data_IF_005038826953
#
_entry.id   IF_005038826953
#
_cell.length_a   1.000
_cell.length_b   1.000
_cell.length_c   1.000
_cell.angle_alpha   90.00
_cell.angle_beta   90.00
_cell.angle_gamma   90.00
#
_symmetry.space_group_name_H-M   'P 1'
#
loop_
_entity.id
_entity.type
_entity.pdbx_description
1 polymer ?
#
# COMPACT_ATOMS: atom_id res chain seq x y z
N UNK A 1 22.54 28.37 -44.46
CA UNK A 1 21.47 28.78 -43.36
C UNK A 1 21.34 28.63 -42.10
N UNK A 2 22.24 29.81 -41.13
CA UNK A 2 22.22 29.12 -39.65
C UNK A 2 20.54 29.49 -38.83
N UNK A 3 20.69 28.57 -37.78
CA UNK A 3 19.25 28.60 -37.02
C UNK A 3 20.24 29.16 -35.22
N UNK A 4 19.30 30.91 -35.61
CA UNK A 4 19.59 31.76 -34.32
C UNK A 4 18.38 31.41 -33.12
N UNK A 5 18.96 30.39 -32.37
CA UNK A 5 18.19 30.35 -30.75
C UNK A 5 18.32 31.72 -30.20
N UNK A 6 17.02 32.38 -30.21
CA UNK A 6 16.63 33.59 -28.95
C UNK A 6 16.79 33.24 -27.65
N UNK A 7 17.38 33.16 -26.37
CA UNK A 7 17.22 32.79 -25.21
C UNK A 7 16.47 33.50 -24.71
N UNK A 8 15.29 33.35 -23.97
CA UNK A 8 14.30 34.03 -23.77
C UNK A 8 14.99 34.39 -22.11
N UNK A 9 15.83 35.23 -21.85
CA UNK A 9 16.01 35.60 -20.09
C UNK A 9 15.40 36.77 -19.55
N UNK A 10 14.85 36.00 -18.67
CA UNK A 10 14.29 36.94 -17.56
C UNK A 10 15.00 37.78 -16.74
N UNK A 11 15.21 39.11 -16.68
CA UNK A 11 15.79 40.22 -16.40
C UNK A 11 15.60 39.98 -14.98
N UNK A 12 16.30 39.52 -13.57
CA UNK A 12 15.94 39.68 -12.41
C UNK A 12 16.63 41.11 -11.91
N UNK A 13 16.34 42.19 -11.37
CA UNK A 13 16.73 43.57 -11.26
C UNK A 13 16.95 42.99 -9.53
N UNK A 14 17.84 42.65 -8.69
CA UNK A 14 18.12 42.14 -7.29
C UNK A 14 18.04 43.80 -6.48
N UNK A 15 16.72 43.78 -5.59
CA UNK A 15 16.92 45.38 -4.75
C UNK A 15 17.82 44.65 -3.84
N UNK A 16 18.27 46.03 -3.65
CA UNK A 16 19.56 45.94 -2.26
C UNK A 16 19.03 46.57 -0.96
N UNK A 17 18.23 45.06 -0.16
CA UNK A 17 17.46 45.28 1.03
C UNK A 17 18.17 44.35 1.87
N UNK A 18 18.86 44.69 3.07
CA UNK A 18 18.84 43.94 4.32
C UNK A 18 19.15 42.41 4.05
N UNK A 19 20.59 42.13 4.42
CA UNK A 19 20.94 40.64 4.65
C UNK A 19 20.74 40.27 6.22
N UNK A 20 19.33 39.79 6.11
CA UNK A 20 19.28 38.72 7.15
C UNK A 20 19.96 37.46 6.62
N UNK A 21 20.94 37.13 7.94
CA UNK A 21 21.57 36.05 7.92
C UNK A 21 21.09 34.93 7.23
N UNK A 22 21.14 34.10 6.27
CA UNK A 22 20.56 32.94 5.55
C UNK A 22 21.35 31.92 6.52
N UNK A 23 20.37 31.15 6.55
CA UNK A 23 20.38 29.29 7.31
C UNK A 23 22.09 29.31 6.73
N UNK A 24 23.19 28.19 7.03
CA UNK A 24 24.15 28.05 6.11
C UNK A 24 23.55 26.93 5.68
N UNK A 25 23.45 26.97 3.83
CA UNK A 25 23.28 25.93 3.07
C UNK A 25 24.02 24.73 3.40
N UNK A 26 23.42 23.53 3.42
CA UNK A 26 24.26 22.23 3.88
C UNK A 26 25.34 21.86 2.53
N UNK A 27 26.46 21.93 2.84
CA UNK A 27 27.69 21.46 1.70
C UNK A 27 27.26 20.14 0.86
N UNK A 28 27.53 20.57 -0.47
CA UNK A 28 27.29 19.25 -1.63
C UNK A 28 27.81 18.03 -1.28
N UNK A 29 27.23 16.78 -0.84
CA UNK A 29 27.42 15.31 -0.96
C UNK A 29 28.16 15.07 -1.40
N UNK A 30 29.68 15.01 -0.85
CA UNK A 30 30.84 14.29 -2.00
C UNK A 30 31.00 12.72 -1.27
N UNK A 31 30.85 11.54 -1.65
CA UNK A 31 31.12 10.48 -1.57
C UNK A 31 29.85 9.59 -1.17
N UNK A 32 29.38 8.54 -3.05
CA UNK A 32 28.53 7.51 -2.82
C UNK A 32 28.94 6.24 -2.00
N UNK A 33 28.23 6.01 -1.67
CA UNK A 33 28.32 4.30 -0.74
C UNK A 33 29.04 4.13 0.52
N UNK A 34 27.76 4.36 1.56
CA UNK A 34 28.32 3.65 3.15
C UNK A 34 26.90 4.59 3.79
N UNK A 35 26.61 5.33 3.57
CA UNK A 35 25.64 6.08 4.55
C UNK A 35 23.50 5.63 4.36
N UNK A 36 23.43 4.85 3.40
CA UNK A 36 21.91 4.90 2.78
C UNK A 36 21.60 3.97 3.88
N UNK A 37 22.33 3.10 4.30
CA UNK A 37 21.92 2.00 5.62
C UNK A 37 21.50 2.63 6.56
N UNK A 38 22.37 3.46 6.87
CA UNK A 38 21.98 4.02 8.81
C UNK A 38 21.25 5.17 8.51
N UNK A 39 20.51 5.57 7.28
CA UNK A 39 19.37 6.34 7.47
C UNK A 39 18.02 6.08 7.56
N UNK A 40 17.70 4.94 6.81
CA UNK A 40 16.94 3.90 7.05
C UNK A 40 16.61 3.47 8.64
N UNK A 41 17.71 2.82 9.17
CA UNK A 41 17.28 2.57 10.24
C UNK A 41 17.17 3.53 11.10
N UNK A 42 17.54 4.70 11.17
CA UNK A 42 17.29 5.72 11.89
C UNK A 42 16.14 6.03 12.09
N UNK A 43 15.18 6.32 10.88
CA UNK A 43 14.05 6.43 10.35
C UNK A 43 12.68 5.25 11.06
N UNK A 44 13.52 3.93 10.83
CA UNK A 44 12.36 3.06 11.78
C UNK A 44 12.62 3.17 13.21
N UNK A 45 13.63 3.66 13.54
CA UNK A 45 13.91 3.50 14.74
C UNK A 45 13.04 4.92 15.25
N UNK A 46 13.19 5.54 14.48
CA UNK A 46 11.88 7.03 15.54
C UNK A 46 10.73 6.84 15.06
N UNK A 47 10.47 5.94 14.28
CA UNK A 47 9.15 4.96 13.61
C UNK A 47 8.14 4.53 14.88
N UNK A 48 9.17 3.42 15.63
CA UNK A 48 9.23 2.68 16.36
C UNK A 48 8.66 3.35 17.87
N UNK A 49 9.93 4.52 18.30
CA UNK A 49 9.94 4.99 19.34
C UNK A 49 8.59 5.83 19.49
N UNK A 50 8.09 6.20 17.88
CA UNK A 50 7.12 7.47 18.08
C UNK A 50 5.33 6.45 18.19
N UNK A 51 5.71 5.00 17.46
CA UNK A 51 4.84 4.46 17.98
C UNK A 51 4.32 3.00 19.34
N UNK A 52 5.21 3.02 20.10
CA UNK A 52 5.10 2.17 21.13
C UNK A 52 4.46 3.24 21.99
N UNK A 53 4.29 4.69 22.12
CA UNK A 53 3.43 5.65 23.34
C UNK A 53 2.02 6.22 22.84
N UNK A 54 2.01 5.77 21.73
CA UNK A 54 0.48 6.24 21.09
C UNK A 54 -0.70 5.34 21.08
N UNK A 55 -1.08 6.21 22.15
CA UNK A 55 -2.42 5.74 22.26
C UNK A 55 -3.44 6.37 21.15
N UNK A 56 -3.53 5.25 20.94
CA UNK A 56 -4.27 5.64 19.59
C UNK A 56 -6.12 6.27 19.86
N UNK A 57 -6.29 7.04 19.42
CA UNK A 57 -7.56 8.02 19.82
C UNK A 57 -8.51 6.89 19.45
N UNK A 58 -9.48 6.07 20.40
CA UNK A 58 -10.65 5.54 20.52
C UNK A 58 -11.51 6.84 19.82
N UNK A 59 -12.57 6.67 18.84
CA UNK A 59 -13.47 7.80 18.67
C UNK A 59 -14.33 7.92 20.50
N UNK A 60 -14.87 9.22 20.06
CA UNK A 60 -15.31 9.58 21.48
C UNK A 60 -16.99 9.53 21.60
N UNK A 61 -17.12 8.00 20.80
CA UNK A 61 -18.27 7.61 20.18
C UNK A 61 -18.69 6.39 19.89
N UNK A 62 -17.57 6.23 19.65
CA UNK A 62 -17.51 4.36 19.74
C UNK A 62 -17.81 4.08 18.19
N UNK A 63 -18.19 4.82 17.46
CA UNK A 63 -18.80 4.70 15.92
C UNK A 63 -17.72 4.47 14.95
N UNK A 64 -17.90 2.85 14.58
CA UNK A 64 -17.15 2.52 13.34
C UNK A 64 -17.53 2.58 12.16
N UNK A 65 -16.82 3.40 11.48
CA UNK A 65 -17.07 4.15 10.05
C UNK A 65 -17.58 2.83 9.16
N UNK A 66 -17.82 2.96 7.81
CA UNK A 66 -18.28 1.73 6.81
C UNK A 66 -16.66 1.29 6.17
N UNK A 67 -15.83 2.24 6.73
CA UNK A 67 -13.99 1.73 5.87
C UNK A 67 -13.74 0.93 7.80
N UNK A 68 -14.09 0.78 8.34
CA UNK A 68 -13.65 0.09 9.68
C UNK A 68 -14.39 -1.60 9.54
N UNK A 69 -15.25 -1.68 8.75
CA UNK A 69 -15.86 -3.05 8.28
C UNK A 69 -14.69 -4.31 8.03
N UNK A 70 -14.86 -4.90 8.68
CA UNK A 70 -13.52 -6.13 8.55
C UNK A 70 -12.52 -6.23 9.44
N UNK A 71 -12.37 -4.92 9.94
CA UNK A 71 -10.94 -4.90 10.80
C UNK A 71 -10.28 -6.31 11.36
N UNK A 72 -9.31 -6.39 11.33
CA UNK A 72 -8.01 -6.11 11.01
C UNK A 72 -7.83 -6.26 9.97
N UNK A 73 -8.55 -7.76 8.82
CA UNK A 73 -8.22 -7.82 8.07
C UNK A 73 -8.58 -7.47 6.95
N UNK A 74 -9.59 -7.06 6.71
CA UNK A 74 -10.46 -6.35 5.03
C UNK A 74 -11.24 -4.70 5.30
N UNK A 75 -10.59 -4.49 6.19
CA UNK A 75 -10.82 -3.12 6.61
C UNK A 75 -10.34 -2.38 5.86
N UNK A 76 -10.89 -0.77 5.13
CA UNK A 76 -10.13 0.03 4.53
C UNK A 76 -8.81 0.22 5.04
N UNK A 77 -8.60 1.32 4.23
CA UNK A 77 -6.99 2.42 4.37
C UNK A 77 -7.55 3.43 5.98
N UNK A 78 -6.19 3.01 6.72
CA UNK A 78 -6.57 4.14 7.43
C UNK A 78 -6.80 5.40 7.66
N UNK A 79 -7.92 6.04 8.19
CA UNK A 79 -8.06 7.27 8.21
C UNK A 79 -7.39 8.40 8.35
N UNK A 80 -6.29 9.03 7.89
CA UNK A 80 -5.48 9.97 8.40
C UNK A 80 -6.63 11.47 9.04
N UNK A 81 -7.50 11.34 8.43
CA UNK A 81 -8.68 12.61 8.72
C UNK A 81 -9.22 12.70 9.85
N UNK A 82 -9.26 11.31 11.05
CA UNK A 82 -9.94 10.74 11.90
C UNK A 82 -8.82 11.01 13.06
N UNK A 83 -7.54 10.53 12.44
CA UNK A 83 -6.22 10.40 13.57
C UNK A 83 -5.98 12.22 14.12
N UNK A 84 -5.94 12.96 13.08
CA UNK A 84 -5.93 14.40 13.17
C UNK A 84 -7.17 14.93 13.76
N UNK A 85 -8.52 14.14 13.99
CA UNK A 85 -9.35 14.93 14.84
C UNK A 85 -10.30 15.67 13.68
N UNK A 86 -9.84 15.67 12.87
CA UNK A 86 -10.80 16.44 11.49
C UNK A 86 -11.68 15.33 10.27
N UNK A 87 -12.05 14.28 10.61
CA UNK A 87 -12.96 13.61 9.44
C UNK A 87 -14.32 14.31 9.76
N UNK A 88 -14.87 14.07 8.75
CA UNK A 88 -16.30 14.97 8.52
C UNK A 88 -17.05 13.81 8.14
N UNK A 89 -16.92 12.72 7.73
CA UNK A 89 -17.71 11.68 7.06
C UNK A 89 -18.15 10.66 8.11
N UNK A 90 -17.23 10.59 9.60
CA UNK A 90 -17.99 10.08 10.31
C UNK A 90 -18.00 8.31 9.73
N UNK A 91 -19.50 7.99 10.08
CA UNK A 91 -20.05 6.68 9.97
C UNK A 91 -20.01 5.99 8.50
N UNK A 92 -20.42 7.48 7.44
CA UNK A 92 -19.99 7.06 6.04
C UNK A 92 -18.14 7.17 5.35
N UNK A 93 -17.33 7.26 6.32
CA UNK A 93 -15.98 6.90 6.10
C UNK A 93 -15.65 5.86 4.93
N UNK A 94 -14.80 6.30 4.00
CA UNK A 94 -14.65 5.27 3.83
C UNK A 94 -13.17 4.67 3.96
N UNK A 95 -12.98 5.00 4.65
CA UNK A 95 -11.50 4.62 5.61
C UNK A 95 -11.71 4.40 6.98
N UNK A 96 -11.09 3.42 7.61
CA UNK A 96 -10.85 2.87 9.04
C UNK A 96 -10.57 3.29 9.86
N UNK A 97 -11.23 3.82 10.85
CA UNK A 97 -10.84 4.99 11.58
C UNK A 97 -10.39 4.01 12.85
N UNK A 98 -10.49 2.87 13.33
CA UNK A 98 -9.81 1.98 14.20
C UNK A 98 -8.44 1.86 14.29
N UNK A 99 -7.79 1.39 15.39
CA UNK A 99 -6.37 1.28 15.49
C UNK A 99 -5.54 0.48 14.51
N UNK A 100 -4.69 0.67 13.69
CA UNK A 100 -3.96 0.02 13.14
C UNK A 100 -2.63 -0.43 14.23
N UNK A 101 -2.50 -1.46 14.33
CA UNK A 101 -1.43 -1.96 15.74
C UNK A 101 0.05 -1.90 15.16
N UNK A 102 -0.08 -2.45 13.46
CA UNK A 102 1.54 -2.68 13.01
C UNK A 102 0.87 -1.70 11.62
N UNK A 103 2.05 -0.67 11.60
CA UNK A 103 2.35 -0.11 10.16
C UNK A 103 2.32 -1.47 8.72
N UNK A 104 2.02 -0.36 7.81
CA UNK A 104 1.74 -1.11 7.06
C UNK A 104 2.79 -2.04 6.12
N UNK A 105 3.21 -3.37 6.18
CA UNK A 105 4.53 -4.00 5.51
C UNK A 105 4.40 -3.86 3.70
N UNK A 106 5.22 -2.89 3.46
CA UNK A 106 5.58 -2.38 2.70
C UNK A 106 6.44 -3.76 1.63
N UNK A 107 6.19 -3.42 0.00
CA UNK A 107 6.94 -4.27 -0.79
C UNK A 107 8.22 -3.44 -1.28
N UNK A 108 9.32 -4.10 -1.20
CA UNK A 108 10.58 -3.53 -1.29
C UNK A 108 10.60 -3.24 -2.90
N UNK A 109 11.43 -2.55 -3.72
CA UNK A 109 11.32 -2.25 -4.97
C UNK A 109 11.62 -2.98 -6.18
N UNK A 110 12.53 -4.41 -5.67
CA UNK A 110 12.41 -5.36 -6.73
C UNK A 110 11.41 -6.22 -6.57
N UNK A 111 10.85 -6.84 -5.61
CA UNK A 111 9.80 -7.19 -5.13
C UNK A 111 8.16 -7.16 -6.05
N UNK A 112 8.07 -5.74 -5.96
CA UNK A 112 7.18 -5.07 -6.53
C UNK A 112 7.55 -4.90 -8.58
N UNK A 113 8.40 -4.33 -8.37
CA UNK A 113 9.26 -4.95 -9.91
C UNK A 113 8.93 -6.54 -10.41
N UNK A 114 8.80 -7.28 -9.76
CA UNK A 114 8.73 -8.75 -9.91
C UNK A 114 7.44 -8.96 -10.13
N UNK A 115 6.11 -8.34 -9.26
CA UNK A 115 4.52 -8.37 -9.37
C UNK A 115 4.23 -8.10 -10.63
N UNK A 116 4.90 -6.76 -11.24
CA UNK A 116 4.96 -6.05 -12.64
C UNK A 116 4.81 -6.94 -13.56
N UNK A 117 5.70 -7.68 -13.82
CA UNK A 117 6.23 -8.43 -14.91
C UNK A 117 5.29 -10.09 -14.89
N UNK A 118 4.49 -10.37 -13.49
CA UNK A 118 4.06 -11.36 -13.42
C UNK A 118 2.37 -11.30 -14.25
N UNK A 119 2.45 -12.61 -14.80
CA UNK A 119 1.23 -13.08 -15.63
C UNK A 119 -0.08 -12.98 -14.07
N UNK A 120 -1.42 -13.29 -14.74
CA UNK A 120 -1.97 -13.27 -13.71
C UNK A 120 -2.23 -14.61 -13.19
N UNK A 121 -2.25 -15.75 -14.33
CA UNK A 121 -1.72 -16.91 -13.11
C UNK A 121 -0.76 -17.30 -12.00
N UNK A 122 0.10 -16.57 -12.25
CA UNK A 122 1.41 -16.26 -11.27
C UNK A 122 0.73 -15.64 -10.12
N UNK A 123 0.56 -14.36 -10.31
CA UNK A 123 -0.24 -13.69 -9.23
C UNK A 123 -1.14 -14.75 -8.34
N UNK A 124 -2.09 -14.81 -8.96
CA UNK A 124 -3.39 -15.97 -8.04
C UNK A 124 -2.35 -16.95 -7.69
N UNK A 125 -1.78 -18.13 -8.59
CA UNK A 125 -1.04 -18.87 -7.53
C UNK A 125 -0.03 -18.65 -6.84
N UNK A 126 0.69 -17.04 -6.62
CA UNK A 126 1.03 -17.32 -5.04
C UNK A 126 0.14 -16.36 -3.74
N UNK A 127 -0.69 -15.16 -4.73
CA UNK A 127 -1.76 -14.64 -3.29
C UNK A 127 -2.94 -15.51 -2.74
N UNK A 128 -3.13 -16.41 -3.76
CA UNK A 128 -4.69 -16.73 -3.14
C UNK A 128 -4.73 -17.99 -1.87
N UNK A 129 -3.35 -18.51 -1.98
CA UNK A 129 -3.21 -19.59 -1.04
C UNK A 129 -2.73 -19.05 0.19
N UNK A 130 -2.37 -17.38 0.74
CA UNK A 130 -1.97 -16.53 1.65
C UNK A 130 -3.56 -15.76 2.19
N UNK A 131 -4.48 -15.80 1.38
CA UNK A 131 -5.56 -14.99 1.19
C UNK A 131 -6.55 -16.07 2.22
N UNK A 132 -6.73 -17.51 1.56
CA UNK A 132 -7.47 -18.50 2.27
C UNK A 132 -7.03 -19.03 3.44
N UNK A 133 -5.72 -19.60 3.54
CA UNK A 133 -4.99 -19.72 5.14
C UNK A 133 -5.40 -18.62 6.18
N UNK A 134 -5.67 -17.37 5.79
CA UNK A 134 -5.60 -16.13 6.15
C UNK A 134 -6.99 -16.01 7.00
N UNK A 135 -7.80 -16.16 6.33
CA UNK A 135 -9.51 -16.12 5.95
C UNK A 135 -9.73 -17.66 6.68
N UNK A 136 -9.02 -17.89 6.85
CA UNK A 136 -9.19 -19.63 7.60
C UNK A 136 -8.67 -19.40 9.19
N UNK A 137 -7.87 -18.73 9.44
CA UNK A 137 -7.25 -18.29 10.52
C UNK A 137 -7.88 -17.50 11.76
N UNK A 138 -8.66 -16.62 10.44
CA UNK A 138 -9.12 -15.06 11.22
C UNK A 138 -11.25 -15.62 11.38
N UNK A 139 -11.50 -16.56 10.91
CA UNK A 139 -12.51 -17.09 10.99
C UNK A 139 -13.84 -16.37 9.32
N UNK A 140 -12.50 -15.52 8.58
CA UNK A 140 -13.44 -14.99 7.48
C UNK A 140 -13.93 -15.75 6.42
N UNK A 141 -13.71 -16.78 6.26
CA UNK A 141 -14.40 -18.08 5.04
C UNK A 141 -15.82 -17.68 5.01
N UNK A 142 -16.23 -17.73 5.54
CA UNK A 142 -18.19 -17.54 5.02
C UNK A 142 -18.41 -16.48 4.43
N UNK A 143 -17.88 -15.45 4.86
CA UNK A 143 -18.02 -13.72 4.41
C UNK A 143 -17.10 -13.96 2.79
N UNK A 144 -16.09 -14.14 3.36
CA UNK A 144 -14.82 -14.22 1.94
C UNK A 144 -15.30 -15.50 0.84
N UNK A 145 -16.44 -16.54 0.79
CA UNK A 145 -16.57 -17.82 0.45
C UNK A 145 -16.52 -17.06 -1.21
N UNK A 146 -17.27 -16.21 -1.81
CA UNK A 146 -17.62 -15.95 -2.93
C UNK A 146 -16.01 -15.45 -3.46
N UNK A 147 -15.35 -14.47 -3.12
CA UNK A 147 -14.62 -13.76 -3.48
C UNK A 147 -13.28 -14.78 -3.82
N UNK A 148 -12.89 -16.15 -2.58
CA UNK A 148 -12.26 -16.67 -2.69
C UNK A 148 -12.71 -17.53 -3.72
N UNK A 149 -14.22 -18.02 -4.00
CA UNK A 149 -14.49 -19.05 -5.51
C UNK A 149 -14.11 -18.24 -6.40
N UNK A 150 -14.12 -16.84 -7.09
CA UNK A 150 -14.33 -16.41 -7.98
C UNK A 150 -12.35 -16.05 -7.77
N UNK A 151 -12.04 -16.08 -7.38
CA UNK A 151 -10.11 -15.73 -7.76
C UNK A 151 -9.54 -18.11 -7.80
N UNK A 152 -10.36 -18.63 -7.21
CA UNK A 152 -9.96 -20.31 -7.77
C UNK A 152 -10.79 -20.65 -9.21
N UNK A 153 -11.97 -19.66 -9.69
CA UNK A 153 -12.21 -20.28 -10.47
C UNK A 153 -11.51 -19.64 -11.93
N UNK A 154 -11.03 -18.31 -11.95
CA UNK A 154 -10.18 -17.24 -12.26
C UNK A 154 -8.80 -18.34 -12.83
N UNK A 155 -8.19 -18.99 -11.24
CA UNK A 155 -7.31 -19.25 -11.88
C UNK A 155 -7.09 -20.77 -12.29
N UNK A 156 -8.06 -21.63 -12.67
CA UNK A 156 -8.65 -22.88 -13.32
C UNK A 156 -8.76 -22.51 -14.40
N UNK A 157 -9.34 -21.40 -14.99
CA UNK A 157 -9.56 -20.83 -16.38
C UNK A 157 -8.33 -20.05 -17.16
N UNK A 158 -7.03 -20.08 -16.66
CA UNK A 158 -5.91 -19.37 -16.87
C UNK A 158 -4.86 -20.67 -17.00
N UNK A 159 -4.13 -20.41 -17.99
CA UNK A 159 -3.04 -21.54 -18.16
C UNK A 159 -2.07 -21.72 -17.05
N UNK A 160 -1.68 -22.95 -17.02
CA UNK A 160 -0.77 -23.30 -15.97
C UNK A 160 0.12 -22.26 -15.92
N UNK A 161 0.86 -21.51 -14.44
CA UNK A 161 1.92 -20.45 -14.58
C UNK A 161 3.27 -20.99 -15.30
N UNK A 162 4.35 -20.18 -15.16
CA UNK A 162 5.62 -20.54 -15.85
C UNK A 162 6.33 -21.10 -14.54
N UNK A 163 6.28 -22.35 -14.15
CA UNK A 163 7.63 -23.15 -13.44
C UNK A 163 8.51 -22.23 -12.81
N UNK A 164 9.66 -21.49 -13.43
CA UNK A 164 10.05 -21.02 -13.60
C UNK A 164 10.19 -19.56 -12.42
N UNK A 165 9.13 -18.65 -13.25
CA UNK A 165 9.02 -17.49 -12.61
C UNK A 165 8.18 -17.90 -11.20
N UNK A 166 7.48 -18.78 -10.71
CA UNK A 166 7.08 -18.73 -9.56
C UNK A 166 7.88 -19.63 -8.40
N UNK A 167 9.43 -20.40 -8.75
CA UNK A 167 10.38 -20.50 -8.34
C UNK A 167 10.81 -19.35 -7.64
N UNK A 168 11.21 -18.52 -8.89
CA UNK A 168 11.90 -16.89 -8.85
C UNK A 168 11.10 -16.29 -7.32
N UNK A 169 9.61 -16.06 -7.55
CA UNK A 169 8.61 -15.46 -7.01
C UNK A 169 8.15 -16.05 -5.36
N UNK A 170 9.03 -17.83 -5.20
CA UNK A 170 9.11 -17.68 -3.86
C UNK A 170 9.86 -16.78 -2.54
N UNK A 171 10.87 -15.87 -3.41
CA UNK A 171 11.33 -14.80 -2.53
C UNK A 171 10.80 -13.68 -1.75
N UNK A 172 8.79 -13.51 -2.06
CA UNK A 172 7.79 -12.96 -2.13
C UNK A 172 7.18 -13.67 -1.02
N UNK A 173 7.34 -14.87 -0.95
CA UNK A 173 6.39 -15.30 -0.50
C UNK A 173 6.90 -14.92 1.42
N UNK A 174 7.41 -14.67 2.04
CA UNK A 174 7.74 -14.28 3.57
C UNK A 174 7.18 -12.98 3.93
N UNK A 175 6.99 -12.09 3.07
CA UNK A 175 6.13 -10.73 3.01
C UNK A 175 4.90 -10.80 2.96
N UNK A 176 4.72 -11.71 1.70
CA UNK A 176 3.21 -11.79 1.42
C UNK A 176 2.33 -12.39 2.92
N UNK A 177 3.21 -13.73 4.01
CA UNK A 177 2.44 -13.76 4.95
C UNK A 177 2.38 -12.70 5.84
N UNK A 178 2.72 -11.53 5.96
CA UNK A 178 2.88 -10.40 6.81
C UNK A 178 1.33 -9.79 5.98
N UNK A 179 1.15 -9.66 4.90
CA UNK A 179 -0.43 -8.92 4.44
C UNK A 179 -0.94 -8.94 4.75
N UNK A 180 -2.33 -8.31 4.85
CA UNK A 180 -3.62 -8.84 5.27
C UNK A 180 -4.22 -8.91 4.47
N UNK A 181 -5.36 -9.75 4.67
CA UNK A 181 -6.13 -10.00 3.35
C UNK A 181 -6.59 -8.97 2.37
N UNK A 182 -7.33 -7.74 2.65
CA UNK A 182 -7.40 -6.28 2.11
C UNK A 182 -6.32 -6.62 1.30
N UNK A 183 -4.53 -5.89 1.77
CA UNK A 183 -3.16 -6.21 1.23
C UNK A 183 -3.49 -7.37 -0.18
N UNK A 184 -3.34 -8.27 0.38
CA UNK A 184 -3.34 -9.26 -0.81
C UNK A 184 -4.08 -8.76 -1.86
N UNK A 185 -5.29 -8.52 -1.46
CA UNK A 185 -6.70 -8.36 -2.69
C UNK A 185 -5.99 -7.18 -3.72
N UNK A 186 -5.57 -5.88 -3.11
CA UNK A 186 -5.17 -4.98 -3.09
C UNK A 186 -4.30 -5.09 -4.67
N UNK A 187 -2.86 -6.31 -3.95
CA UNK A 187 -2.26 -6.54 -5.12
C UNK A 187 -2.83 -6.83 -6.58
N UNK A 188 -3.74 -7.51 -6.57
CA UNK A 188 -4.61 -8.65 -7.27
C UNK A 188 -5.10 -7.09 -7.96
N UNK A 189 -5.83 -5.99 -7.59
CA UNK A 189 -6.37 -5.45 -8.40
C UNK A 189 -5.43 -3.80 -8.80
N UNK A 190 -4.30 -3.54 -8.29
CA UNK A 190 -3.33 -3.11 -8.70
C UNK A 190 -2.14 -3.87 -9.47
N UNK A 191 -2.18 -4.73 -10.08
CA UNK A 191 -1.44 -5.86 -11.36
C UNK A 191 -1.91 -5.60 -12.40
N UNK A 192 -1.04 -4.75 -13.24
CA UNK A 192 -1.47 -4.67 -14.65
C UNK A 192 -2.03 -6.19 -15.72
N UNK A 193 -1.85 -7.17 -14.47
CA UNK A 193 -2.33 -8.39 -15.84
C UNK A 193 -3.43 -8.66 -15.44
N UNK A 194 -4.47 -7.74 -14.82
CA UNK A 194 -6.16 -8.29 -14.19
C UNK A 194 -6.92 -7.48 -15.21
N UNK A 195 -7.65 -7.52 -16.13
CA UNK A 195 -8.53 -7.24 -16.69
C UNK A 195 -9.46 -5.90 -15.75
N UNK A 196 -9.63 -4.80 -16.18
CA UNK A 196 -10.29 -3.53 -15.27
C UNK A 196 -11.86 -4.45 -14.99
N UNK A 197 -12.69 -5.08 -15.54
CA UNK A 197 -13.96 -5.47 -15.16
C UNK A 197 -13.60 -6.92 -14.31
N UNK A 198 -12.84 -7.20 -14.50
CA UNK A 198 -12.68 -8.32 -13.07
C UNK A 198 -12.11 -7.79 -12.20
N UNK A 199 -11.60 -6.74 -12.42
CA UNK A 199 -10.75 -6.14 -10.92
C UNK A 199 -12.25 -5.03 -10.16
N UNK A 200 -13.33 -4.88 -11.07
CA UNK A 200 -14.53 -4.09 -10.11
C UNK A 200 -15.32 -5.36 -10.04
N UNK A 201 -15.51 -6.26 -10.39
CA UNK A 201 -16.29 -7.24 -10.14
C UNK A 201 -15.76 -7.66 -9.07
N UNK A 202 -14.11 -8.03 -8.63
CA UNK A 202 -13.68 -8.46 -7.27
C UNK A 202 -14.49 -7.25 -6.24
N UNK A 203 -14.04 -5.70 -6.74
CA UNK A 203 -14.16 -4.87 -5.28
C UNK A 203 -15.71 -4.70 -5.33
N UNK A 204 -16.88 -4.94 -6.01
CA UNK A 204 -17.83 -4.92 -5.43
C UNK A 204 -18.87 -6.93 -4.67
N UNK A 205 -17.72 -7.59 -4.79
CA UNK A 205 -18.07 -8.94 -4.36
C UNK A 205 -17.44 -8.61 -2.90
N UNK A 206 -15.69 -7.87 -2.92
CA UNK A 206 -15.61 -7.52 -1.40
C UNK A 206 -16.58 -6.69 -0.49
N UNK A 207 -16.87 -5.42 -1.11
CA UNK A 207 -17.89 -4.35 -0.81
C UNK A 207 -19.41 -5.04 -0.02
N UNK A 208 -20.08 -5.76 -0.76
CA UNK A 208 -21.39 -6.45 -0.69
C UNK A 208 -20.78 -7.65 0.58
N UNK A 209 -19.65 -8.50 0.77
CA UNK A 209 -19.45 -9.61 1.22
C UNK A 209 -18.81 -9.16 3.08
N UNK A 210 -19.11 -7.69 3.12
CA UNK A 210 -18.76 -6.65 4.08
C UNK A 210 -19.95 -5.64 4.52
N UNK A 211 -20.98 -6.12 4.12
CA UNK A 211 -22.08 -4.91 4.00
C UNK A 211 -21.65 -3.51 3.65
N UNK A 212 -20.78 -3.09 2.36
CA UNK A 212 -20.90 -1.54 2.31
C UNK A 212 -21.09 -1.59 1.11
#
# INVERSE_FOLDING_TARGET
MALQYQRTFINFEETTARQKQRSSSLSPAAGRNAEDACSEKYVDGLLHKTGENYEWPIDAQGNTSRGSLGHPEVCGRFCIRFFYRNCRQGENCEFCHLAHREPKVKMDKAQRQLFETMGEAEVLSLVLPHIERRCGRNGLNKQMLFVIHMLRQRLTSLPHPDDNHVLHARAVIPILRKFTVARLLELIRQSPAFPSGFKEDLKKLVDRSLGR
#
